data_IF_929253174038
#
_entry.id   IF_929253174038
#
_cell.length_a   1.000
_cell.length_b   1.000
_cell.length_c   1.000
_cell.angle_alpha   90.00
_cell.angle_beta   90.00
_cell.angle_gamma   90.00
#
_symmetry.space_group_name_H-M   'P 1'
#
loop_
_entity.id
_entity.type
_entity.pdbx_description
1 polymer ?
#
# COMPACT_ATOMS: atom_id res chain seq x y z
N UNK A 1 28.82 -7.11 -15.10
CA UNK A 1 27.24 -6.59 -14.41
C UNK A 1 27.47 -5.84 -13.58
N UNK A 2 26.89 -5.26 -12.62
CA UNK A 2 26.97 -4.36 -11.44
C UNK A 2 26.12 -4.79 -10.20
N UNK A 3 26.58 -5.14 -9.33
CA UNK A 3 25.92 -5.62 -7.98
C UNK A 3 26.45 -6.15 -6.93
N UNK A 4 25.89 -6.59 -5.71
CA UNK A 4 26.41 -7.44 -4.68
C UNK A 4 27.02 -8.85 -4.37
N UNK A 5 26.67 -9.11 -5.72
CA UNK A 5 27.27 -10.66 -5.75
C UNK A 5 28.61 -10.88 -6.22
N UNK A 6 28.99 -11.89 -5.39
CA UNK A 6 30.42 -12.26 -6.06
C UNK A 6 30.24 -12.45 -7.79
N UNK A 7 31.48 -12.07 -8.68
CA UNK A 7 31.76 -11.70 -9.98
C UNK A 7 30.83 -10.40 -10.55
N UNK A 8 30.29 -9.97 -10.18
CA UNK A 8 30.10 -8.41 -10.25
C UNK A 8 31.61 -7.23 -10.65
N UNK A 9 31.27 -6.71 -12.04
CA UNK A 9 32.51 -6.25 -12.67
C UNK A 9 32.76 -4.68 -11.77
N UNK A 10 31.73 -4.49 -11.33
CA UNK A 10 31.41 -3.19 -10.55
C UNK A 10 30.61 -3.13 -9.43
N UNK A 11 31.14 -2.95 -8.00
CA UNK A 11 30.01 -3.53 -6.80
C UNK A 11 29.75 -2.78 -6.12
N UNK A 12 28.58 -2.63 -6.05
CA UNK A 12 27.33 -1.94 -4.91
C UNK A 12 27.46 -2.82 -3.89
N UNK A 13 28.17 -2.46 -3.07
CA UNK A 13 27.93 -2.83 -1.54
C UNK A 13 27.28 -2.08 -0.32
N UNK A 14 26.41 -0.76 -0.80
CA UNK A 14 25.88 -0.17 -0.14
C UNK A 14 24.63 -1.02 0.48
N UNK A 15 24.48 -1.04 1.75
CA UNK A 15 23.08 -1.68 2.14
C UNK A 15 23.08 -0.57 3.22
N UNK A 16 23.19 0.35 3.20
CA UNK A 16 22.25 1.69 3.96
C UNK A 16 21.13 2.76 3.34
N UNK A 17 20.45 3.15 3.61
CA UNK A 17 19.51 3.72 3.08
C UNK A 17 17.91 2.99 2.30
N UNK A 18 17.42 3.18 2.14
CA UNK A 18 15.90 3.14 1.20
C UNK A 18 16.45 2.02 0.44
N UNK A 19 15.44 1.60 -0.12
CA UNK A 19 15.48 0.22 -0.94
C UNK A 19 15.78 1.10 -2.51
N UNK A 20 14.69 2.49 -3.01
CA UNK A 20 14.73 2.96 -3.63
C UNK A 20 16.06 3.60 -3.90
N UNK A 21 17.07 4.50 -2.91
CA UNK A 21 17.67 5.16 -3.38
C UNK A 21 19.46 3.89 -3.47
N UNK A 22 18.75 2.73 -2.61
CA UNK A 22 20.06 1.94 -3.00
C UNK A 22 19.88 1.68 -4.70
N UNK A 23 18.92 1.44 -5.53
CA UNK A 23 18.76 1.31 -7.15
C UNK A 23 19.03 2.09 -7.67
N UNK A 24 19.29 3.60 -6.93
CA UNK A 24 19.69 5.03 -7.70
C UNK A 24 21.59 4.78 -7.88
N UNK A 25 21.65 4.67 -6.54
CA UNK A 25 23.07 4.61 -6.28
C UNK A 25 23.50 3.31 -7.29
N UNK A 26 22.74 2.30 -7.84
CA UNK A 26 23.27 1.21 -8.37
C UNK A 26 23.27 1.73 -9.84
N UNK A 27 21.83 2.65 -10.40
CA UNK A 27 21.99 3.09 -11.68
C UNK A 27 23.12 3.98 -11.99
N UNK A 28 23.76 5.08 -10.92
CA UNK A 28 24.27 6.04 -11.27
C UNK A 28 25.78 5.29 -11.04
N UNK A 29 25.67 3.89 -10.91
CA UNK A 29 27.47 3.74 -11.28
C UNK A 29 27.08 3.30 -13.02
N UNK A 30 26.27 2.94 -13.24
CA UNK A 30 26.46 2.48 -14.80
C UNK A 30 26.13 4.10 -15.43
N UNK A 31 26.20 5.09 -14.93
CA UNK A 31 26.15 6.31 -15.90
C UNK A 31 24.58 6.98 -15.59
N UNK A 32 23.41 6.37 -15.09
CA UNK A 32 22.42 6.71 -15.17
C UNK A 32 21.94 7.41 -13.67
N UNK A 33 21.99 8.54 -13.86
CA UNK A 33 22.06 9.64 -12.75
C UNK A 33 20.19 10.37 -12.55
N UNK A 34 19.59 10.93 -13.68
CA UNK A 34 18.13 11.22 -13.67
C UNK A 34 17.19 9.92 -13.33
N UNK A 35 17.20 9.64 -11.75
CA UNK A 35 16.21 8.84 -11.56
C UNK A 35 15.49 9.56 -10.64
N UNK A 36 13.93 9.21 -11.11
CA UNK A 36 12.73 9.82 -10.14
C UNK A 36 11.89 8.81 -10.12
N UNK A 37 10.94 8.99 -8.91
CA UNK A 37 9.76 8.18 -8.85
C UNK A 37 9.32 8.13 -9.70
N UNK A 38 8.50 7.36 -10.77
CA UNK A 38 7.55 7.45 -11.44
C UNK A 38 6.20 7.47 -10.99
N UNK A 39 5.57 8.23 -11.03
CA UNK A 39 3.92 8.43 -10.68
C UNK A 39 2.66 7.39 -11.16
N UNK A 40 3.02 6.39 -11.68
CA UNK A 40 2.24 5.34 -12.50
C UNK A 40 0.94 5.93 -13.11
N UNK A 41 0.90 7.44 -13.52
CA UNK A 41 0.52 8.00 -14.65
C UNK A 41 -0.44 7.07 -15.79
N UNK A 42 0.54 6.56 -16.52
CA UNK A 42 0.53 5.31 -17.58
C UNK A 42 -0.33 4.24 -17.33
N UNK A 43 -0.17 3.86 -16.22
CA UNK A 43 -1.28 2.78 -15.69
C UNK A 43 -2.84 3.09 -15.66
N UNK A 44 -3.51 3.03 -16.95
CA UNK A 44 -4.68 3.70 -16.48
C UNK A 44 -6.11 2.77 -16.02
N UNK A 45 -5.37 1.77 -15.86
CA UNK A 45 -6.72 0.65 -15.65
C UNK A 45 -7.32 0.33 -16.55
N UNK A 46 -8.42 -0.81 -16.49
CA UNK A 46 -9.23 -1.55 -17.27
C UNK A 46 -10.87 -0.18 -17.57
N UNK A 47 -11.05 -0.47 -18.88
CA UNK A 47 -12.74 0.31 -18.88
C UNK A 47 -13.30 -0.44 -18.06
N UNK A 48 -12.99 -1.18 -17.03
CA UNK A 48 -14.24 -1.76 -16.35
C UNK A 48 -14.97 -1.11 -15.13
N UNK A 49 -16.29 -0.75 -15.16
CA UNK A 49 -16.67 -0.12 -14.01
C UNK A 49 -16.83 -1.06 -12.73
N UNK A 50 -15.94 -0.97 -11.63
CA UNK A 50 -16.04 -1.93 -10.80
C UNK A 50 -17.27 -0.97 -9.53
N UNK A 51 -18.25 -0.25 -10.17
CA UNK A 51 -19.03 0.27 -9.42
C UNK A 51 -19.20 1.10 -8.05
N UNK A 52 -17.68 1.64 -7.82
CA UNK A 52 -17.27 2.72 -6.78
C UNK A 52 -18.03 3.82 -6.73
N UNK A 53 -18.40 3.96 -5.40
CA UNK A 53 -19.33 5.45 -5.17
C UNK A 53 -17.98 6.32 -4.63
N UNK A 54 -17.71 7.38 -5.05
CA UNK A 54 -17.02 8.72 -4.45
C UNK A 54 -17.97 9.49 -3.30
N UNK A 55 -17.07 9.57 -2.66
CA UNK A 55 -15.62 9.71 -2.06
C UNK A 55 -15.47 8.06 -1.58
N UNK A 56 -13.92 7.64 -1.62
CA UNK A 56 -13.79 6.33 -1.01
C UNK A 56 -12.38 6.31 -0.48
N UNK A 57 -12.18 5.22 0.50
CA UNK A 57 -10.83 4.50 0.55
C UNK A 57 -10.63 3.47 -0.18
N UNK A 58 -9.42 3.10 -0.33
CA UNK A 58 -9.05 1.71 -0.63
C UNK A 58 -8.46 1.26 1.24
N UNK A 59 -8.60 -0.03 1.09
CA UNK A 59 -8.55 -0.71 2.29
C UNK A 59 -7.75 -2.00 1.20
N UNK A 60 -6.44 -2.24 1.84
CA UNK A 60 -5.39 -3.42 1.52
C UNK A 60 -5.13 -4.25 2.68
N UNK A 61 -5.54 -4.90 2.83
CA UNK A 61 -5.95 -5.84 4.08
C UNK A 61 -4.82 -6.98 4.12
N UNK A 62 -4.49 -6.80 3.10
CA UNK A 62 -3.51 -8.19 2.56
C UNK A 62 -2.27 -8.30 3.37
N UNK A 63 -1.22 -9.85 3.39
CA UNK A 63 -0.64 -9.52 3.69
C UNK A 63 0.28 -11.27 2.93
N UNK A 64 1.38 -11.22 2.64
CA UNK A 64 2.05 -12.46 2.55
C UNK A 64 1.20 -13.29 3.28
N UNK A 65 0.94 -15.29 2.37
CA UNK A 65 0.08 -15.96 3.03
C UNK A 65 1.06 -16.56 4.68
N UNK A 66 2.50 -16.76 4.35
CA UNK A 66 3.36 -17.28 4.96
C UNK A 66 3.58 -16.23 6.45
N UNK A 67 3.03 -15.13 6.38
CA UNK A 67 3.28 -14.10 7.45
C UNK A 67 2.31 -13.55 7.79
N UNK A 68 1.24 -13.86 8.63
CA UNK A 68 0.00 -13.43 9.30
C UNK A 68 0.15 -12.21 10.28
N UNK A 69 1.42 -12.34 10.55
CA UNK A 69 2.25 -11.50 11.63
C UNK A 69 2.07 -9.93 10.92
N UNK A 70 2.09 -9.79 9.77
CA UNK A 70 2.21 -8.22 9.26
C UNK A 70 1.09 -8.06 9.33
N UNK A 71 -0.35 -9.02 9.35
CA UNK A 71 -1.62 -8.67 9.00
C UNK A 71 -2.02 -7.72 10.25
N UNK A 72 -2.68 -6.45 9.96
CA UNK A 72 -3.53 -5.74 11.27
C UNK A 72 -5.02 -6.49 11.08
N UNK A 73 -5.54 -7.10 12.06
CA UNK A 73 -6.63 -7.97 12.39
C UNK A 73 -8.08 -6.85 12.48
N UNK A 74 -7.61 -5.64 12.08
CA UNK A 74 -9.06 -4.40 12.66
C UNK A 74 -9.47 -3.65 11.68
N UNK A 75 -9.14 -4.75 10.10
CA UNK A 75 -9.93 -3.99 9.00
C UNK A 75 -11.37 -4.23 9.16
N UNK A 76 -12.34 -4.89 9.59
CA UNK A 76 -13.12 -4.93 9.33
C UNK A 76 -14.43 -3.98 10.38
N UNK A 77 -13.96 -3.53 11.47
CA UNK A 77 -13.99 -2.52 12.10
C UNK A 77 -13.85 -1.12 11.73
N UNK A 78 -12.29 -1.02 10.98
CA UNK A 78 -11.77 0.34 10.20
C UNK A 78 -12.93 0.40 9.24
N UNK A 79 -13.75 -0.76 8.57
CA UNK A 79 -14.23 -0.57 7.32
C UNK A 79 -15.67 0.01 7.84
N UNK A 80 -15.84 0.04 9.09
CA UNK A 80 -17.24 0.35 9.34
C UNK A 80 -17.27 1.79 10.02
N UNK A 81 -16.31 2.32 10.48
CA UNK A 81 -15.51 3.32 11.11
C UNK A 81 -15.25 4.49 9.59
N UNK A 82 -14.89 4.02 8.61
CA UNK A 82 -15.10 4.91 7.38
C UNK A 82 -16.24 5.07 7.11
N UNK A 83 -17.17 3.82 6.66
CA UNK A 83 -18.47 3.98 6.11
C UNK A 83 -19.55 4.87 6.79
N UNK A 84 -18.83 5.13 8.34
CA UNK A 84 -20.32 6.18 9.40
C UNK A 84 -19.33 7.43 9.06
N UNK A 85 -18.53 7.59 8.67
CA UNK A 85 -17.73 8.93 7.58
C UNK A 85 -18.47 9.34 6.69
N UNK A 86 -19.08 8.31 6.07
CA UNK A 86 -19.63 8.86 4.43
C UNK A 86 -18.11 8.47 3.40
N UNK A 87 -17.25 7.47 3.55
CA UNK A 87 -16.62 7.30 2.31
C UNK A 87 -17.01 5.86 2.29
N UNK A 88 -16.90 5.60 1.13
CA UNK A 88 -17.09 4.25 0.68
C UNK A 88 -15.71 3.20 1.04
N UNK A 89 -15.53 1.98 1.53
CA UNK A 89 -14.44 1.39 2.09
C UNK A 89 -14.75 0.07 0.94
N UNK A 90 -13.11 0.41 -0.13
CA UNK A 90 -13.24 -0.38 -1.19
C UNK A 90 -11.60 -1.75 -0.96
N UNK A 91 -12.04 -2.42 -0.83
CA UNK A 91 -11.04 -3.45 -0.81
C UNK A 91 -10.53 -4.21 -1.85
N UNK A 92 -9.07 -3.91 -1.93
CA UNK A 92 -8.14 -4.41 -2.94
C UNK A 92 -7.23 -5.84 -2.46
N UNK A 93 -7.26 -6.39 -2.97
CA UNK A 93 -6.53 -8.39 -2.91
C UNK A 93 -6.64 -8.78 -3.77
N UNK A 94 -5.59 -9.76 -3.62
CA UNK A 94 -5.60 -11.27 -4.65
C UNK A 94 -6.91 -11.93 -4.44
N UNK A 95 -7.27 -12.95 -5.04
CA UNK A 95 -7.93 -13.72 -4.91
C UNK A 95 -7.95 -14.79 -4.16
N UNK A 96 -6.68 -15.31 -3.68
CA UNK A 96 -6.40 -15.86 -2.15
C UNK A 96 -6.72 -15.06 -1.20
N UNK A 97 -7.30 -13.76 -1.08
CA UNK A 97 -7.34 -12.50 0.02
C UNK A 97 -9.00 -12.35 0.12
N UNK A 98 -9.76 -13.62 -0.98
CA UNK A 98 -11.29 -13.54 -0.37
C UNK A 98 -12.10 -13.69 0.26
N UNK A 99 -11.72 -14.61 1.32
CA UNK A 99 -12.04 -15.20 2.86
C UNK A 99 -12.33 -13.51 3.77
N UNK A 100 -10.89 -13.21 3.37
CA UNK A 100 -10.90 -12.43 4.40
C UNK A 100 -11.15 -10.96 4.05
N UNK A 101 -11.69 -10.51 2.57
CA UNK A 101 -12.36 -9.95 2.50
C UNK A 101 -14.07 -9.83 2.48
N UNK A 102 -14.45 -11.05 2.52
CA UNK A 102 -15.77 -11.92 3.39
C UNK A 102 -15.89 -11.39 4.78
N UNK A 103 -15.04 -11.37 5.60
CA UNK A 103 -15.01 -11.22 6.74
C UNK A 103 -14.94 -9.79 7.23
N UNK A 104 -14.77 -8.67 6.31
CA UNK A 104 -14.41 -7.53 6.86
C UNK A 104 -16.19 -7.19 6.04
N UNK A 105 -16.77 -7.39 4.69
CA UNK A 105 -18.08 -7.01 4.09
C UNK A 105 -18.71 -7.60 5.09
N UNK A 106 -18.82 -8.79 6.10
CA UNK A 106 -20.23 -9.38 6.89
C UNK A 106 -20.14 -8.08 8.02
N UNK A 107 -18.84 -7.56 8.55
CA UNK A 107 -18.77 -6.48 9.40
C UNK A 107 -19.46 -5.40 9.11
N UNK A 108 -19.13 -4.98 7.44
CA UNK A 108 -19.12 -3.50 7.08
C UNK A 108 -19.83 -3.81 5.62
N UNK A 109 -21.13 -4.34 5.51
CA UNK A 109 -21.61 -4.40 4.25
C UNK A 109 -21.81 -3.33 3.44
N UNK A 110 -21.31 -2.40 3.26
CA UNK A 110 -21.04 -1.30 2.62
C UNK A 110 -19.84 -0.99 1.68
N UNK A 111 -18.76 -2.31 2.27
CA UNK A 111 -18.23 -2.12 1.69
C UNK A 111 -17.94 -2.84 0.04
N UNK A 112 -17.29 -2.62 -0.63
CA UNK A 112 -16.78 -3.01 -2.09
C UNK A 112 -15.82 -4.07 -2.10
N UNK A 113 -16.13 -5.23 -2.36
CA UNK A 113 -15.01 -6.06 -2.54
C UNK A 113 -14.66 -6.26 -3.98
N UNK A 114 -13.21 -5.64 -4.19
CA UNK A 114 -12.33 -6.24 -5.30
C UNK A 114 -11.48 -7.34 -5.16
N UNK A 115 -11.26 -8.24 -4.08
CA UNK A 115 -10.01 -8.71 -4.55
C UNK A 115 -9.99 -9.86 -5.50
N UNK A 116 -9.45 -10.09 -6.23
CA UNK A 116 -9.12 -10.80 -7.48
C UNK A 116 -9.85 -10.75 -8.58
N UNK A 117 -10.70 -9.40 -8.39
CA UNK A 117 -11.18 -8.67 -9.53
C UNK A 117 -10.85 -7.13 -10.09
N UNK A 118 -9.82 -6.67 -9.73
CA UNK A 118 -8.91 -6.01 -10.15
C UNK A 118 -7.75 -6.51 -11.20
N UNK A 119 -6.84 -5.93 -11.82
CA UNK A 119 -5.62 -5.98 -12.33
C UNK A 119 -4.92 -5.28 -11.66
N UNK A 120 -3.39 -5.33 -12.15
CA UNK A 120 -2.12 -4.56 -11.28
C UNK A 120 -2.24 -3.03 -11.88
N UNK A 121 -2.65 -2.61 -13.17
CA UNK A 121 -2.93 -1.45 -13.49
C UNK A 121 -3.91 -0.70 -12.77
N UNK A 122 -5.35 -1.93 -12.81
CA UNK A 122 -6.04 -0.70 -11.93
C UNK A 122 -5.77 -0.16 -10.78
N UNK A 123 -5.22 -0.22 -9.86
CA UNK A 123 -4.49 -0.35 -8.31
C UNK A 123 -3.81 1.30 -8.49
N UNK A 124 -3.53 1.92 -9.32
CA UNK A 124 -2.88 3.32 -9.48
C UNK A 124 -4.17 3.96 -10.45
N UNK A 125 -4.45 3.40 -10.79
CA UNK A 125 -5.92 4.04 -11.38
C UNK A 125 -7.29 4.34 -10.44
N UNK A 126 -7.58 3.15 -9.89
CA UNK A 126 -8.13 3.83 -8.61
C UNK A 126 -7.44 4.51 -7.27
N UNK A 127 -6.45 4.69 -6.90
CA UNK A 127 -5.89 5.28 -6.32
C UNK A 127 -5.59 6.60 -6.34
N UNK A 128 -5.36 7.24 -7.93
CA UNK A 128 -5.55 8.55 -8.17
C UNK A 128 -6.91 9.39 -7.64
N UNK A 129 -7.88 8.53 -7.66
CA UNK A 129 -9.61 9.01 -7.35
C UNK A 129 -9.85 9.01 -5.93
N UNK A 130 -9.13 7.83 -5.10
CA UNK A 130 -9.40 7.57 -4.04
C UNK A 130 -9.09 8.58 -2.70
N UNK A 131 -10.07 8.90 -1.73
CA UNK A 131 -9.70 10.31 -0.97
C UNK A 131 -8.65 9.89 0.21
N UNK A 132 -8.16 8.59 0.33
CA UNK A 132 -6.79 7.98 0.89
C UNK A 132 -6.90 6.25 0.37
N UNK A 133 -5.88 6.29 1.39
CA UNK A 133 -5.67 4.42 1.15
C UNK A 133 -4.88 3.98 2.93
N UNK A 134 -5.19 3.01 3.07
CA UNK A 134 -4.95 1.97 4.02
C UNK A 134 -4.39 0.36 4.29
N UNK A 135 -3.02 0.20 4.58
CA UNK A 135 -2.79 -1.16 3.86
C UNK A 135 -1.77 -1.39 4.76
N UNK A 136 -1.28 -2.79 4.66
CA UNK A 136 -0.33 -3.30 5.53
C UNK A 136 1.38 -2.93 4.26
N UNK A 137 2.16 -3.23 4.46
CA UNK A 137 3.56 -3.13 4.31
C UNK A 137 2.99 -4.14 3.18
N UNK A 138 2.62 -3.81 2.18
CA UNK A 138 2.83 -4.80 0.58
C UNK A 138 2.75 -3.91 -0.67
N UNK A 139 2.38 -5.32 -1.64
CA UNK A 139 3.19 -4.27 -3.42
C UNK A 139 2.03 -3.80 -3.41
N UNK A 140 0.91 -3.58 -3.35
CA UNK A 140 -0.50 -2.63 -3.86
C UNK A 140 0.28 -1.50 -3.11
N UNK A 141 0.09 -0.96 -1.88
CA UNK A 141 0.71 0.37 -1.03
C UNK A 141 1.92 0.94 -1.79
N UNK A 142 3.23 0.06 -2.48
CA UNK A 142 4.24 0.77 -3.22
C UNK A 142 3.48 1.38 -4.89
N UNK A 143 1.91 0.44 -5.04
CA UNK A 143 1.77 1.34 -6.29
C UNK A 143 0.87 2.16 -6.03
N UNK A 144 0.32 2.63 -4.81
CA UNK A 144 -1.00 3.55 -4.54
C UNK A 144 -0.04 4.45 -4.56
N UNK A 145 0.98 4.48 -3.58
CA UNK A 145 1.81 6.16 -2.84
C UNK A 145 2.72 6.80 -4.16
N UNK A 146 2.95 6.49 -5.08
CA UNK A 146 3.45 7.45 -6.25
C UNK A 146 2.35 8.08 -6.67
N UNK A 147 1.26 7.65 -6.66
CA UNK A 147 -0.58 8.54 -7.41
C UNK A 147 -0.30 9.67 -6.79
N UNK A 148 0.08 9.95 -5.79
CA UNK A 148 -0.36 11.02 -5.00
C UNK A 148 -1.27 11.09 -3.76
N UNK A 149 -1.97 9.76 -3.91
CA UNK A 149 -3.31 9.15 -2.77
C UNK A 149 -2.49 9.22 -1.68
N UNK A 150 -2.86 9.83 -0.69
CA UNK A 150 -2.97 9.95 0.94
C UNK A 150 -2.91 8.53 1.32
N UNK A 151 -1.67 7.79 1.49
CA UNK A 151 -1.40 6.78 2.15
C UNK A 151 -0.85 6.34 3.15
N UNK A 152 -1.92 5.57 4.49
CA UNK A 152 -0.77 4.95 5.07
C UNK A 152 -0.86 3.47 5.48
N UNK A 153 0.65 3.23 6.03
CA UNK A 153 0.92 2.09 5.46
C UNK A 153 1.45 1.61 7.11
N UNK A 154 0.67 0.68 7.81
CA UNK A 154 0.97 -0.44 8.72
C UNK A 154 2.42 -1.20 8.50
N UNK A 155 3.17 -0.92 9.75
CA UNK A 155 4.44 -1.87 9.76
C UNK A 155 4.59 -2.25 11.01
N UNK A 156 4.54 -4.02 11.16
CA UNK A 156 4.87 -4.49 12.11
C UNK A 156 6.55 -4.57 12.44
N UNK A 157 7.24 -5.16 13.49
CA UNK A 157 8.80 -5.12 13.82
C UNK A 157 9.47 -6.39 12.92
N UNK A 158 8.65 -6.74 11.73
CA UNK A 158 9.23 -7.73 11.17
C UNK A 158 9.20 -7.08 9.74
N UNK A 159 9.57 -5.67 9.70
CA UNK A 159 9.45 -4.83 8.46
C UNK A 159 10.24 -3.22 9.19
N UNK A 160 11.50 -3.13 8.57
CA UNK A 160 11.30 -1.58 8.28
C UNK A 160 11.07 -0.89 7.47
N UNK A 161 10.46 0.37 8.16
CA UNK A 161 10.21 1.53 7.20
C UNK A 161 10.98 2.05 6.79
N UNK A 162 12.44 2.76 7.57
CA UNK A 162 13.30 3.55 6.87
C UNK A 162 14.00 2.59 5.79
N UNK A 163 13.59 1.42 5.50
CA UNK A 163 14.48 1.03 4.53
C UNK A 163 13.36 0.62 3.38
N UNK A 164 11.44 0.16 3.74
CA UNK A 164 10.90 -0.49 2.51
C UNK A 164 9.22 0.01 2.77
N UNK A 165 9.59 1.74 3.51
CA UNK A 165 8.31 2.44 3.08
C UNK A 165 7.97 2.70 1.89
N UNK A 166 6.39 2.95 1.08
CA UNK A 166 6.12 3.28 0.17
C UNK A 166 6.92 4.97 -0.04
N UNK A 167 7.50 4.87 -1.30
CA UNK A 167 7.55 6.58 -1.66
C UNK A 167 6.35 7.04 -2.30
N UNK A 168 5.89 8.56 -1.99
CA UNK A 168 4.99 9.41 -2.76
C UNK A 168 4.70 10.17 -1.62
N UNK A 169 4.45 11.40 -2.64
CA UNK A 169 3.83 12.77 -2.12
C UNK A 169 2.98 12.78 -0.48
N UNK A 170 2.37 11.84 -0.35
CA UNK A 170 1.43 11.89 0.57
C UNK A 170 1.06 10.48 1.60
N UNK A 171 2.59 10.22 1.84
CA UNK A 171 2.46 8.92 2.33
C UNK A 171 3.43 9.00 4.14
N UNK A 172 2.59 8.17 5.05
CA UNK A 172 2.71 8.32 6.50
C UNK A 172 2.86 6.90 7.08
N UNK A 173 3.69 5.99 8.00
CA UNK A 173 3.64 5.20 8.36
C UNK A 173 2.98 5.13 9.75
N UNK A 174 2.52 3.69 10.61
CA UNK A 174 2.22 3.48 11.38
C UNK A 174 3.02 2.55 11.97
N UNK A 175 4.02 2.12 12.93
CA UNK A 175 4.96 1.37 13.34
C UNK A 175 4.20 0.66 15.07
N UNK A 176 4.34 -0.85 14.71
CA UNK A 176 4.34 -1.26 16.10
C UNK A 176 4.45 -2.49 15.98
N UNK A 177 4.69 -2.63 17.36
CA UNK A 177 5.40 -4.46 17.55
C UNK A 177 4.89 -5.52 17.22
N UNK A 178 3.34 -5.51 17.59
CA UNK A 178 2.28 -5.88 17.11
C UNK A 178 1.35 -5.07 16.57
N UNK A 179 1.24 -5.34 15.68
CA UNK A 179 -0.28 -4.75 14.70
C UNK A 179 -1.50 -4.60 15.54
N UNK A 180 -1.78 -5.56 16.09
CA UNK A 180 -3.10 -5.92 17.00
C UNK A 180 -2.76 -4.83 17.73
N UNK A 181 -1.97 -4.18 18.40
CA UNK A 181 -2.04 -2.89 19.40
C UNK A 181 -2.60 -1.76 18.75
N UNK A 182 -2.35 -1.44 17.45
CA UNK A 182 -2.99 -0.71 16.90
C UNK A 182 -4.30 -0.43 16.89
N UNK A 183 -5.17 0.35 17.48
CA UNK A 183 -6.20 0.64 17.60
C UNK A 183 -6.90 1.48 16.60
N UNK A 184 -8.49 0.49 15.94
CA UNK A 184 -8.53 1.53 14.91
C UNK A 184 -9.19 3.05 14.76
N UNK A 185 -9.18 3.37 16.08
CA UNK A 185 -9.51 5.06 16.56
C UNK A 185 -7.84 5.52 15.78
N UNK A 186 -6.40 4.72 16.01
CA UNK A 186 -5.42 5.58 16.33
C UNK A 186 -5.02 5.68 14.05
N UNK A 187 -5.50 4.56 13.79
CA UNK A 187 -5.22 4.52 12.52
C UNK A 187 -6.45 5.32 11.74
N UNK A 188 -7.51 5.04 12.25
CA UNK A 188 -8.32 6.25 11.43
C UNK A 188 -8.15 7.68 11.51
N UNK A 189 -7.80 8.39 12.89
CA UNK A 189 -7.40 9.34 13.08
C UNK A 189 -6.18 9.74 11.92
N UNK A 190 -4.84 8.94 12.17
CA UNK A 190 -4.05 9.18 10.94
C UNK A 190 -4.24 9.37 9.73
N UNK A 191 -5.33 8.66 8.99
CA UNK A 191 -5.85 8.29 7.99
C UNK A 191 -6.47 10.02 7.38
N UNK A 192 -7.77 10.37 8.59
CA UNK A 192 -8.35 11.55 8.37
C UNK A 192 -7.48 12.63 8.22
N UNK A 193 -6.27 12.38 8.78
CA UNK A 193 -5.18 13.87 9.01
C UNK A 193 -4.55 13.78 7.68
N UNK A 194 -4.60 12.95 6.97
CA UNK A 194 -3.39 13.09 5.41
C UNK A 194 -4.65 13.23 4.03
N UNK A 195 -5.90 13.18 4.66
CA UNK A 195 -6.91 13.45 3.49
C UNK A 195 -7.29 14.67 3.83
N UNK A 196 -6.72 15.48 4.51
CA UNK A 196 -7.16 16.68 4.43
C UNK A 196 -5.99 17.95 3.75
#
# INVERSE_FOLDING_TARGET
>A
WIGATPGATIRNNSTSGHAFDRHVQTLALAGITNVSLDDLSWMTGTDHDFGIQPPYVLLVPGSAPQRPEKRWPHYAALATQIAAHGFQPVILGSADESALAEQIIAAAPTALNLCGRTQLTDIPALARHAAAAVGNDTGPMHMIAPTGCPALVLFSAHSDPQRHAPRGAHVETLQSPHLQDLTVTQVFKKMEMLSR
#
